data_IF_593148375054
#
_entry.id   IF_593148375054
#
_cell.length_a   1.000
_cell.length_b   1.000
_cell.length_c   1.000
_cell.angle_alpha   90.00
_cell.angle_beta   90.00
_cell.angle_gamma   90.00
#
_symmetry.space_group_name_H-M   'P 1'
#
loop_
_entity.id
_entity.type
_entity.pdbx_description
1 polymer ?
#
# COMPACT_ATOMS: atom_id res chain seq x y z
N UNK A 1 4.57 -27.48 50.05
CA UNK A 1 3.95 -27.92 48.98
C UNK A 1 3.62 -26.35 48.48
N UNK A 2 4.87 -26.16 47.66
CA UNK A 2 4.14 -24.64 46.64
C UNK A 2 3.95 -25.63 45.66
N UNK A 3 2.80 -24.78 45.40
CA UNK A 3 1.60 -24.79 44.31
C UNK A 3 2.53 -24.11 43.29
N UNK A 4 2.59 -24.71 41.95
CA UNK A 4 2.86 -24.35 40.80
C UNK A 4 2.00 -23.44 40.79
N UNK A 5 2.43 -22.11 40.10
CA UNK A 5 2.20 -21.05 39.86
C UNK A 5 1.14 -20.96 38.49
N UNK A 6 0.21 -21.42 38.27
CA UNK A 6 -0.72 -20.93 36.71
C UNK A 6 -0.08 -20.01 35.81
N UNK A 7 0.62 -20.28 34.82
CA UNK A 7 0.72 -19.55 33.78
C UNK A 7 -0.05 -18.62 33.39
N UNK A 8 0.12 -17.00 33.54
CA UNK A 8 -0.70 -16.10 33.27
C UNK A 8 -1.52 -16.17 31.82
N UNK A 9 -2.41 -16.55 31.90
CA UNK A 9 -3.62 -16.75 30.20
C UNK A 9 -3.27 -15.12 30.09
N UNK A 10 -3.20 -14.36 30.33
CA UNK A 10 -3.11 -12.96 29.72
C UNK A 10 -2.28 -12.83 29.03
N UNK A 11 -0.60 -13.24 29.33
CA UNK A 11 0.64 -13.07 28.37
C UNK A 11 0.29 -13.82 26.91
N UNK A 12 -0.19 -15.00 26.84
CA UNK A 12 -0.80 -15.39 25.69
C UNK A 12 -1.59 -14.61 24.76
N UNK A 13 -2.79 -14.36 25.41
CA UNK A 13 -3.93 -13.26 24.73
C UNK A 13 -3.20 -11.77 24.28
N UNK A 14 -2.51 -11.44 24.67
CA UNK A 14 -1.61 -9.96 24.36
C UNK A 14 -0.51 -9.70 23.50
N UNK A 15 0.53 -11.66 23.36
CA UNK A 15 1.17 -11.50 22.21
C UNK A 15 -0.01 -11.71 20.98
N UNK A 16 -0.89 -12.48 21.20
CA UNK A 16 -1.26 -13.36 20.01
C UNK A 16 -2.65 -11.96 19.54
N UNK A 17 -2.68 -10.54 20.27
CA UNK A 17 -3.35 -9.34 19.80
C UNK A 17 -2.22 -8.94 19.14
N UNK A 18 -1.00 -8.19 19.95
CA UNK A 18 0.40 -8.11 19.08
C UNK A 18 0.66 -8.29 17.88
N UNK A 19 0.49 -9.54 17.45
CA UNK A 19 0.98 -10.41 16.01
C UNK A 19 0.03 -9.67 15.39
N UNK A 20 -1.49 -9.76 15.62
CA UNK A 20 -2.69 -9.57 14.64
C UNK A 20 -2.32 -7.78 14.42
N UNK A 21 -2.30 -7.34 15.12
CA UNK A 21 -2.36 -5.58 14.73
C UNK A 21 -0.87 -5.36 14.19
N UNK A 22 -0.10 -6.28 14.59
CA UNK A 22 1.78 -5.83 13.33
C UNK A 22 1.10 -6.36 12.04
N UNK A 23 0.49 -7.88 11.90
CA UNK A 23 -0.27 -7.89 10.52
C UNK A 23 -1.21 -6.88 9.76
N UNK A 24 -1.99 -6.55 10.44
CA UNK A 24 -2.69 -5.60 10.07
C UNK A 24 -1.67 -4.18 9.62
N UNK A 25 -1.02 -3.52 10.14
CA UNK A 25 -0.33 -2.58 9.90
C UNK A 25 0.80 -2.65 8.69
N UNK A 26 1.22 -4.21 8.50
CA UNK A 26 2.47 -4.83 7.26
C UNK A 26 1.73 -4.77 6.39
N UNK A 27 -0.10 -5.19 6.46
CA UNK A 27 -0.91 -5.12 5.23
C UNK A 27 -1.15 -3.97 5.13
N UNK A 28 -0.91 -2.61 5.75
CA UNK A 28 -1.40 -1.21 5.19
C UNK A 28 -0.31 -0.45 4.57
N UNK A 29 1.17 -0.71 5.66
CA UNK A 29 2.30 -0.35 4.66
C UNK A 29 3.02 -0.77 3.27
N UNK A 30 2.19 -2.06 3.05
CA UNK A 30 2.42 -2.86 1.86
C UNK A 30 1.32 -2.37 0.49
N UNK A 31 0.18 -1.56 1.17
CA UNK A 31 -0.48 -1.39 0.50
C UNK A 31 -0.16 0.10 -0.29
N UNK A 32 0.24 1.27 0.67
CA UNK A 32 0.74 2.33 0.74
C UNK A 32 2.12 2.08 -0.25
N UNK A 33 2.99 1.45 0.27
CA UNK A 33 4.17 1.43 -0.75
C UNK A 33 4.10 1.07 -2.50
N UNK A 34 2.89 0.07 -2.38
CA UNK A 34 2.68 -0.52 -3.79
C UNK A 34 2.07 0.79 -4.46
N UNK A 35 1.30 1.40 -3.75
CA UNK A 35 0.13 2.58 -4.26
C UNK A 35 1.41 3.96 -4.86
N UNK A 36 2.06 4.29 -3.68
CA UNK A 36 3.25 4.95 -3.46
C UNK A 36 4.44 4.64 -5.18
N UNK A 37 4.48 3.52 -4.81
CA UNK A 37 5.17 2.63 -6.42
C UNK A 37 4.50 2.96 -7.49
N UNK A 38 3.21 2.70 -7.65
CA UNK A 38 2.49 3.18 -9.15
C UNK A 38 2.25 4.40 -9.44
N UNK A 39 2.29 5.01 -8.55
CA UNK A 39 2.00 6.75 -8.99
C UNK A 39 3.49 7.41 -9.62
N UNK A 40 4.18 6.76 -8.51
CA UNK A 40 5.20 7.03 -8.88
C UNK A 40 6.15 6.85 -10.65
N UNK A 41 5.83 5.64 -10.84
CA UNK A 41 6.25 4.68 -12.27
C UNK A 41 4.64 5.40 -13.31
N UNK A 42 3.30 5.60 -12.70
CA UNK A 42 2.72 6.59 -13.55
C UNK A 42 3.57 7.79 -13.81
N UNK A 43 3.68 8.73 -13.43
CA UNK A 43 4.19 9.77 -13.37
C UNK A 43 5.76 9.83 -14.28
N UNK A 44 6.33 9.00 -13.94
CA UNK A 44 7.93 9.12 -14.83
C UNK A 44 7.15 9.00 -16.07
N UNK A 45 6.35 8.02 -16.54
CA UNK A 45 6.03 7.15 -17.98
C UNK A 45 4.96 8.62 -18.52
N UNK A 46 4.43 9.41 -17.79
CA UNK A 46 3.98 10.50 -18.29
C UNK A 46 5.06 11.79 -19.21
N UNK A 47 5.73 11.40 -18.07
CA UNK A 47 7.05 12.52 -18.50
C UNK A 47 7.65 11.94 -19.45
N UNK A 48 7.59 10.83 -19.50
CA UNK A 48 8.47 10.20 -20.47
C UNK A 48 7.84 10.21 -22.11
N UNK A 49 6.80 10.06 -22.18
CA UNK A 49 5.32 10.33 -23.38
C UNK A 49 5.48 11.56 -23.85
N UNK A 50 5.21 12.43 -22.64
CA UNK A 50 5.28 13.89 -23.25
C UNK A 50 6.56 14.70 -23.57
N UNK A 51 7.67 14.15 -23.42
CA UNK A 51 8.96 14.71 -23.68
C UNK A 51 9.46 13.94 -25.14
N UNK A 52 8.58 12.41 -25.27
CA UNK A 52 8.68 12.28 -26.84
C UNK A 52 8.04 12.45 -27.47
N UNK A 53 6.66 12.95 -27.25
CA UNK A 53 6.15 13.35 -28.33
C UNK A 53 6.45 15.29 -28.44
N UNK A 54 6.84 16.03 -27.41
CA UNK A 54 7.87 17.02 -27.50
C UNK A 54 8.16 16.88 -28.63
N UNK A 55 9.60 16.13 -28.11
CA UNK A 55 10.73 15.83 -29.28
C UNK A 55 10.35 15.84 -30.80
N UNK A 56 9.37 14.67 -30.56
CA UNK A 56 8.54 14.54 -32.36
C UNK A 56 8.36 15.88 -33.04
N UNK A 57 7.27 16.35 -31.85
CA UNK A 57 6.90 17.85 -32.92
C UNK A 57 7.77 18.80 -33.10
N UNK A 58 8.75 19.08 -32.07
CA UNK A 58 9.82 19.99 -32.45
C UNK A 58 11.06 19.82 -33.57
N UNK A 59 11.03 17.96 -34.11
CA UNK A 59 11.97 17.92 -34.86
C UNK A 59 11.04 17.57 -36.40
N UNK A 60 9.71 17.60 -36.52
CA UNK A 60 9.14 17.50 -37.61
C UNK A 60 9.00 18.45 -38.66
N UNK A 61 9.87 18.02 -39.58
CA UNK A 61 10.10 19.19 -40.79
C UNK A 61 8.92 19.94 -41.65
N UNK A 62 8.80 21.51 -41.50
CA UNK A 62 7.97 22.08 -42.10
C UNK A 62 7.10 23.25 -41.37
N UNK A 63 6.27 24.37 -41.97
CA UNK A 63 5.67 25.34 -40.71
C UNK A 63 4.06 24.77 -40.92
N UNK A 64 3.79 23.11 -40.55
CA UNK A 64 3.02 22.05 -40.29
C UNK A 64 1.86 23.00 -39.14
N UNK A 65 0.67 22.98 -39.63
CA UNK A 65 -0.37 23.52 -38.48
C UNK A 65 -0.98 22.32 -37.92
N UNK A 66 -0.90 21.72 -36.79
CA UNK A 66 -1.15 20.28 -36.11
C UNK A 66 -2.22 20.40 -35.35
N UNK A 67 -3.37 19.60 -35.71
CA UNK A 67 -4.18 19.34 -34.92
C UNK A 67 -4.41 18.34 -34.50
N UNK A 68 -4.54 18.50 -32.47
CA UNK A 68 -4.38 17.55 -31.90
C UNK A 68 -5.21 18.01 -30.46
N UNK A 69 -6.20 17.47 -30.57
CA UNK A 69 -7.47 17.18 -29.66
C UNK A 69 -8.59 18.11 -29.94
N UNK A 70 -8.47 18.37 -31.36
CA UNK A 70 -9.50 19.15 -31.93
C UNK A 70 -9.22 20.61 -32.38
N UNK A 71 -8.04 21.04 -31.52
CA UNK A 71 -7.39 22.07 -31.93
C UNK A 71 -6.34 22.20 -32.77
N UNK A 72 -6.55 23.63 -33.12
CA UNK A 72 -5.26 23.50 -34.60
C UNK A 72 -4.44 24.78 -34.25
N UNK A 73 -3.00 24.59 -33.69
CA UNK A 73 -2.29 25.71 -33.68
C UNK A 73 -0.42 24.91 -34.04
N UNK A 74 0.32 25.80 -34.50
CA UNK A 74 1.33 26.03 -34.91
C UNK A 74 2.39 25.22 -34.13
N UNK A 75 3.13 24.54 -34.77
CA UNK A 75 4.38 23.41 -33.88
C UNK A 75 5.13 23.71 -32.69
N UNK A 76 5.90 25.34 -32.80
CA UNK A 76 6.15 25.74 -31.89
C UNK A 76 5.01 26.13 -30.76
N UNK A 77 3.99 26.19 -31.35
CA UNK A 77 2.77 26.41 -29.76
C UNK A 77 2.79 25.08 -29.16
N UNK A 78 2.22 23.65 -29.93
CA UNK A 78 2.52 22.48 -29.21
C UNK A 78 3.83 22.06 -28.38
N UNK A 79 4.96 22.40 -29.56
CA UNK A 79 6.25 22.06 -28.51
C UNK A 79 6.48 22.72 -27.13
N UNK A 80 6.10 24.04 -27.36
CA UNK A 80 6.06 25.12 -26.28
C UNK A 80 5.16 24.67 -24.98
N UNK A 81 3.97 24.06 -25.03
CA UNK A 81 2.92 23.74 -24.30
C UNK A 81 3.03 22.04 -23.70
N UNK A 82 4.04 21.08 -24.76
CA UNK A 82 4.61 19.97 -24.29
C UNK A 82 5.18 19.87 -23.29
N UNK A 83 6.34 20.79 -23.84
CA UNK A 83 7.48 20.88 -22.79
C UNK A 83 7.11 21.91 -21.33
N UNK A 84 6.27 22.53 -21.15
CA UNK A 84 5.46 23.67 -19.79
C UNK A 84 4.98 22.17 -19.49
N UNK A 85 4.20 21.58 -19.63
CA UNK A 85 3.15 20.59 -19.47
C UNK A 85 4.34 19.14 -18.66
N UNK A 86 5.52 19.08 -19.13
CA UNK A 86 6.35 17.85 -18.72
C UNK A 86 7.10 18.98 -17.51
N UNK A 87 7.49 20.07 -17.53
CA UNK A 87 8.10 20.80 -16.89
C UNK A 87 7.49 20.99 -15.52
N UNK A 88 6.08 21.35 -15.70
CA UNK A 88 5.11 20.90 -14.70
C UNK A 88 5.26 19.61 -13.77
N UNK A 89 4.70 18.48 -14.19
CA UNK A 89 4.64 16.99 -14.07
C UNK A 89 6.01 16.83 -13.83
N UNK A 90 7.36 17.26 -14.01
CA UNK A 90 8.89 17.24 -13.21
C UNK A 90 8.30 17.82 -11.72
N UNK A 91 7.87 18.96 -12.03
CA UNK A 91 7.90 19.87 -10.30
C UNK A 91 7.07 18.97 -9.46
N UNK A 92 6.00 18.06 -9.98
CA UNK A 92 5.05 17.57 -8.43
C UNK A 92 5.55 16.22 -8.60
N UNK A 93 6.13 15.86 -9.54
CA UNK A 93 6.93 14.15 -9.55
C UNK A 93 8.19 14.91 -7.29
N UNK A 94 8.97 15.73 -8.26
CA UNK A 94 9.59 16.17 -6.85
C UNK A 94 9.16 16.57 -5.50
N UNK A 95 8.08 17.21 -5.99
CA UNK A 95 7.05 18.15 -4.37
C UNK A 95 6.73 16.78 -3.78
N UNK A 96 6.15 15.76 -4.61
CA UNK A 96 5.32 14.67 -3.91
C UNK A 96 6.17 13.81 -3.57
N UNK A 97 7.68 13.72 -3.88
CA UNK A 97 8.75 12.62 -3.55
C UNK A 97 7.69 10.68 -3.23
N UNK A 98 7.17 10.57 -4.25
CA UNK A 98 6.43 9.39 -4.40
C UNK A 98 7.29 8.23 -4.08
N UNK A 99 8.46 8.20 -4.21
CA UNK A 99 9.57 7.34 -4.38
C UNK A 99 10.75 7.30 -2.82
N UNK A 100 10.64 8.30 -2.31
CA UNK A 100 11.28 8.19 -0.66
C UNK A 100 9.59 7.97 -0.39
N UNK A 101 8.24 8.12 -0.39
CA UNK A 101 7.31 7.67 0.52
C UNK A 101 7.32 6.15 -0.09
N UNK A 102 7.58 5.48 -1.04
CA UNK A 102 7.69 4.24 -0.87
C UNK A 102 8.43 3.08 -0.63
N UNK A 103 9.70 4.06 -0.79
CA UNK A 103 10.91 3.54 0.35
C UNK A 103 10.57 3.18 1.48
N UNK A 104 10.11 4.50 2.24
CA UNK A 104 9.48 4.19 3.80
C UNK A 104 8.77 3.22 4.13
N UNK A 105 7.74 3.35 3.36
CA UNK A 105 6.95 2.47 3.56
C UNK A 105 7.39 1.07 3.39
N UNK A 106 8.28 0.98 2.37
CA UNK A 106 8.67 -0.70 2.29
C UNK A 106 9.40 -1.01 3.63
N UNK A 107 10.43 -0.53 4.00
CA UNK A 107 11.25 -0.56 5.45
C UNK A 107 10.42 -0.66 6.54
N UNK A 108 9.53 -0.16 6.75
CA UNK A 108 8.17 -0.08 7.82
C UNK A 108 8.00 -1.82 7.57
N UNK A 109 6.93 -2.25 6.35
CA UNK A 109 6.78 -3.52 6.24
C UNK A 109 7.82 -4.34 6.26
N UNK A 110 8.85 -3.99 6.04
CA UNK A 110 10.20 -5.17 6.28
C UNK A 110 10.41 -5.20 7.44
N UNK A 111 10.31 -4.13 8.83
CA UNK A 111 10.29 -4.01 9.86
C UNK A 111 9.17 -4.78 11.02
N UNK A 112 8.39 -4.99 10.22
CA UNK A 112 7.05 -5.35 10.93
C UNK A 112 6.67 -6.99 10.60
N UNK A 113 7.51 -7.46 9.35
CA UNK A 113 7.64 -8.60 8.74
C UNK A 113 8.45 -9.15 9.54
N UNK A 114 9.69 -8.61 10.17
CA UNK A 114 10.61 -9.25 10.79
C UNK A 114 10.10 -9.20 12.30
N UNK A 115 9.42 -8.46 12.75
CA UNK A 115 8.48 -8.56 13.77
C UNK A 115 7.34 -9.71 14.39
N UNK A 116 6.85 -9.81 13.18
CA UNK A 116 6.07 -10.99 12.81
C UNK A 116 6.50 -12.71 12.76
N UNK A 117 7.60 -12.40 12.39
CA UNK A 117 8.80 -13.77 12.19
C UNK A 117 8.73 -14.19 13.48
N UNK A 118 9.53 -13.25 14.71
CA UNK A 118 9.78 -13.41 15.85
C UNK A 118 8.81 -13.85 16.68
N UNK A 119 7.24 -13.38 16.63
CA UNK A 119 5.75 -13.82 17.20
C UNK A 119 5.74 -15.09 17.22
N UNK A 120 5.86 -15.76 15.69
CA UNK A 120 5.93 -17.38 15.18
C UNK A 120 7.33 -18.04 15.64
N UNK A 121 8.43 -17.51 15.80
CA UNK A 121 9.45 -18.33 16.04
C UNK A 121 9.79 -18.67 17.62
N UNK A 122 9.10 -17.90 18.49
CA UNK A 122 8.57 -18.38 19.66
C UNK A 122 8.17 -19.16 20.62
N UNK A 123 8.34 -20.56 20.22
CA UNK A 123 8.15 -21.54 20.52
C UNK A 123 8.60 -21.65 22.17
N UNK A 124 10.14 -20.41 22.35
CA UNK A 124 10.35 -20.43 23.12
C UNK A 124 9.65 -19.19 24.00
N UNK A 125 9.17 -19.00 25.58
CA UNK A 125 9.18 -17.67 25.60
C UNK A 125 10.28 -16.49 25.77
N UNK A 126 10.28 -16.27 24.62
CA UNK A 126 11.15 -14.68 25.00
C UNK A 126 10.42 -13.83 25.85
N UNK A 127 10.21 -13.58 27.10
CA UNK A 127 9.52 -13.02 28.57
C UNK A 127 9.00 -11.87 27.11
N UNK A 128 7.50 -12.51 27.54
CA UNK A 128 6.55 -10.86 26.54
C UNK A 128 7.03 -9.91 26.67
N UNK A 129 6.78 -9.39 27.85
CA UNK A 129 7.53 -7.90 27.94
C UNK A 129 8.68 -7.58 27.02
N UNK A 130 9.63 -8.53 26.48
CA UNK A 130 10.51 -7.95 25.17
C UNK A 130 10.22 -8.22 23.98
N UNK A 131 8.91 -9.02 23.99
CA UNK A 131 8.26 -8.71 22.43
C UNK A 131 7.15 -7.87 22.36
N UNK A 132 6.57 -7.40 23.63
CA UNK A 132 5.83 -5.90 23.57
C UNK A 132 6.53 -4.25 23.90
N UNK A 133 8.50 -4.51 24.08
CA UNK A 133 9.36 -3.88 24.04
C UNK A 133 9.13 -3.01 22.73
N UNK A 134 10.23 -4.54 21.51
CA UNK A 134 10.72 -4.47 20.92
C UNK A 134 9.09 -4.00 19.57
N UNK A 135 7.80 -4.70 19.85
CA UNK A 135 6.71 -4.40 19.41
C UNK A 135 6.64 -2.36 19.19
N UNK A 136 6.60 -1.98 20.34
CA UNK A 136 6.58 -0.44 20.99
C UNK A 136 7.90 0.23 20.29
N UNK A 137 8.89 0.04 20.31
CA UNK A 137 10.21 0.21 19.55
C UNK A 137 9.84 0.52 17.92
N UNK A 138 9.26 -0.63 17.29
CA UNK A 138 8.97 -0.96 15.84
C UNK A 138 8.21 -0.11 15.27
N UNK A 139 7.07 0.17 16.07
CA UNK A 139 5.57 0.90 16.00
C UNK A 139 6.07 2.50 16.41
N UNK A 140 7.19 3.28 16.89
CA UNK A 140 7.27 4.58 17.09
C UNK A 140 8.43 4.89 16.10
N UNK A 141 9.24 3.63 14.98
CA UNK A 141 10.12 3.91 14.25
C UNK A 141 9.54 4.25 13.24
N UNK A 142 9.02 3.63 12.56
CA UNK A 142 8.05 3.37 11.35
C UNK A 142 7.47 4.91 10.86
N UNK A 143 7.37 4.82 10.04
CA UNK A 143 6.56 5.91 9.08
C UNK A 143 4.97 5.97 9.87
N UNK A 144 4.50 7.14 10.27
CA UNK A 144 3.04 7.03 10.15
C UNK A 144 2.33 6.59 9.11
N UNK A 145 0.70 5.75 9.25
CA UNK A 145 -0.15 5.91 8.21
C UNK A 145 -0.75 7.35 8.58
N UNK A 146 -1.06 7.76 7.84
CA UNK A 146 -2.21 9.02 7.66
C UNK A 146 -3.40 8.86 7.84
N UNK A 147 -4.06 9.58 8.96
CA UNK A 147 -4.74 9.63 9.77
C UNK A 147 -6.36 9.16 8.49
N UNK A 148 -6.21 10.28 7.89
CA UNK A 148 -7.52 9.99 6.30
C UNK A 148 -7.42 8.98 5.53
N UNK A 149 -6.32 8.03 5.71
CA UNK A 149 -6.56 7.00 4.95
C UNK A 149 -6.63 5.25 5.82
N UNK A 150 -6.42 5.74 7.06
CA UNK A 150 -6.49 4.52 8.37
C UNK A 150 -7.42 3.61 7.80
N UNK A 151 -8.70 4.36 8.34
CA UNK A 151 -10.12 3.37 8.33
C UNK A 151 -9.90 2.62 6.59
N UNK A 152 -10.00 3.58 5.90
CA UNK A 152 -10.23 2.66 4.62
C UNK A 152 -9.08 1.40 4.22
N UNK A 153 -7.96 1.53 4.76
CA UNK A 153 -6.82 0.97 4.90
C UNK A 153 -7.10 -0.38 5.83
N UNK A 154 -7.57 -0.16 6.65
CA UNK A 154 -8.10 -1.18 8.09
C UNK A 154 -9.50 -2.22 7.44
N UNK A 155 -10.18 -1.42 6.49
CA UNK A 155 -11.31 -2.31 6.07
C UNK A 155 -10.75 -2.66 4.90
N UNK A 156 -9.63 -2.59 4.08
CA UNK A 156 -8.77 -3.25 2.90
C UNK A 156 -8.31 -4.72 3.24
N UNK A 157 -7.77 -4.41 4.86
CA UNK A 157 -7.21 -5.24 5.48
C UNK A 157 -8.24 -6.47 6.08
N UNK A 158 -9.04 -6.19 6.92
CA UNK A 158 -10.02 -6.76 7.39
C UNK A 158 -10.70 -7.51 5.82
N UNK A 159 -11.56 -7.02 4.90
CA UNK A 159 -11.47 -7.93 3.56
C UNK A 159 -10.39 -8.91 3.11
N UNK A 160 -9.01 -8.45 3.28
CA UNK A 160 -8.33 -9.23 2.83
C UNK A 160 -8.08 -10.47 3.77
N UNK A 161 -8.57 -10.61 4.55
CA UNK A 161 -8.70 -11.73 5.74
C UNK A 161 -9.54 -12.47 5.86
N UNK A 162 -10.53 -12.16 5.27
CA UNK A 162 -12.26 -12.73 4.96
C UNK A 162 -11.86 -13.04 3.86
N UNK A 163 -11.98 -13.08 2.74
CA UNK A 163 -11.13 -13.49 1.77
C UNK A 163 -10.05 -15.14 1.99
N UNK A 164 -9.49 -14.95 2.52
CA UNK A 164 -8.59 -15.67 3.08
C UNK A 164 -8.97 -16.59 3.88
N UNK A 165 -10.10 -16.59 4.53
CA UNK A 165 -10.71 -17.55 5.01
C UNK A 165 -12.21 -18.31 4.59
N UNK A 166 -12.65 -17.61 3.62
CA UNK A 166 -13.19 -18.05 1.99
C UNK A 166 -12.54 -18.90 1.26
N UNK A 167 -11.67 -18.88 1.16
CA UNK A 167 -10.47 -19.40 0.30
C UNK A 167 -9.66 -20.80 0.66
N UNK A 168 -9.45 -20.95 2.35
CA UNK A 168 -8.80 -22.05 3.19
C UNK A 168 -10.67 -23.14 3.37
N UNK A 169 -11.77 -22.42 3.59
CA UNK A 169 -12.58 -22.79 3.45
C UNK A 169 -12.93 -23.71 2.58
N UNK A 170 -12.64 -23.45 1.08
CA UNK A 170 -13.18 -23.63 -0.20
C UNK A 170 -11.82 -23.96 -0.98
N UNK A 171 -11.08 -24.88 -0.90
CA UNK A 171 -10.02 -25.14 -1.61
C UNK A 171 -10.36 -25.07 -3.14
N UNK A 172 -9.46 -24.73 -4.07
CA UNK A 172 -9.28 -24.49 -5.49
C UNK A 172 -10.34 -23.51 -6.33
N UNK A 173 -11.35 -22.68 -5.22
CA UNK A 173 -11.92 -21.68 -5.55
C UNK A 173 -11.18 -20.40 -6.11
N UNK A 174 -11.36 -19.90 -7.35
CA UNK A 174 -10.44 -18.72 -7.89
C UNK A 174 -10.77 -17.46 -6.53
N UNK A 175 -10.07 -16.44 -6.28
CA UNK A 175 -10.35 -15.35 -5.55
C UNK A 175 -11.67 -14.56 -6.07
N UNK A 176 -11.62 -14.75 -7.14
CA UNK A 176 -13.01 -13.41 -8.05
C UNK A 176 -14.20 -13.79 -7.97
N UNK A 177 -13.80 -15.16 -7.29
CA UNK A 177 -15.39 -16.40 -6.94
C UNK A 177 -15.18 -15.67 -5.48
N UNK A 178 -14.23 -15.94 -4.50
CA UNK A 178 -14.52 -15.93 -2.89
C UNK A 178 -14.82 -14.13 -2.86
N UNK A 179 -14.30 -13.39 -3.93
CA UNK A 179 -15.30 -12.11 -3.74
C UNK A 179 -16.42 -11.46 -3.66
N UNK A 180 -16.75 -12.61 -4.84
CA UNK A 180 -18.42 -12.58 -4.87
C UNK A 180 -19.18 -13.37 -3.87
N UNK A 181 -18.78 -14.24 -3.13
CA UNK A 181 -19.09 -15.19 -1.86
C UNK A 181 -19.19 -14.03 -0.76
N UNK A 182 -18.34 -13.28 -0.55
CA UNK A 182 -18.32 -12.23 0.40
C UNK A 182 -19.29 -11.14 0.52
N UNK A 183 -19.09 -10.78 -0.63
CA UNK A 183 -20.35 -9.88 -1.26
C UNK A 183 -21.93 -9.90 -1.14
N UNK A 184 -22.36 -11.16 -1.47
CA UNK A 184 -23.14 -11.87 -0.94
C UNK A 184 -23.84 -12.38 0.72
N UNK A 185 -22.72 -12.53 1.48
CA UNK A 185 -22.69 -12.85 2.86
C UNK A 185 -23.28 -11.52 3.37
N UNK A 186 -22.32 -10.54 3.03
CA UNK A 186 -22.73 -9.40 3.30
C UNK A 186 -23.96 -8.41 3.23
N UNK A 187 -24.62 -8.27 1.88
CA UNK A 187 -25.79 -8.30 1.49
C UNK A 187 -26.91 -9.01 2.55
N UNK A 188 -26.97 -10.54 2.52
CA UNK A 188 -27.59 -10.81 3.49
C UNK A 188 -28.05 -10.33 4.63
N UNK A 189 -26.51 -9.91 5.62
CA UNK A 189 -26.51 -9.55 6.84
C UNK A 189 -27.18 -7.97 7.26
N UNK A 190 -27.11 -7.18 6.27
CA UNK A 190 -27.59 -6.19 6.03
C UNK A 190 -29.58 -6.43 6.03
N UNK A 191 -29.55 -6.96 5.33
CA UNK A 191 -31.15 -7.13 5.03
C UNK A 191 -32.18 -7.89 6.45
N UNK A 192 -31.16 -8.54 7.58
CA UNK A 192 -31.39 -9.89 8.37
C UNK A 192 -31.42 -8.95 9.38
N UNK A 193 -30.99 -7.52 9.97
CA UNK A 193 -30.80 -6.71 10.71
C UNK A 193 -31.76 -5.43 10.71
#
# INVERSE_FOLDING_TARGET
>A
MTDPAKPASGTSEESGRQERLADQLLSMHSYLRDWHSRTAKAITSAILVLTALGATVAFAGGDVKLTILGETATRATWAGFLTFATFALVLVDLVLDQRGAAAAHSDAARRLSDLKARYRASENPETPARLTEHYVEVTTEIVEIPASSFNRLKSRHLRKVEISKILTEHKGIRVWRARRLLRTRTRKATRAG
#
